data_IF_014619049684
#
_entry.id   IF_014619049684
#
_cell.length_a   1.000
_cell.length_b   1.000
_cell.length_c   1.000
_cell.angle_alpha   90.00
_cell.angle_beta   90.00
_cell.angle_gamma   90.00
#
_symmetry.space_group_name_H-M   'P 1'
#
loop_
_entity.id
_entity.type
_entity.pdbx_description
1 polymer ?
#
# COMPACT_ATOMS: atom_id res chain seq x y z
N UNK A 1 13.41 5.80 5.50
CA UNK A 1 12.42 5.76 4.33
C UNK A 1 11.25 6.42 4.87
N UNK A 2 10.08 6.90 3.84
CA UNK A 2 9.14 7.04 4.50
C UNK A 2 8.28 6.84 3.46
N UNK A 3 6.91 6.65 3.75
CA UNK A 3 5.54 6.04 3.38
C UNK A 3 4.76 7.43 2.80
N UNK A 4 3.70 6.72 1.63
CA UNK A 4 2.77 7.85 1.09
C UNK A 4 1.75 6.86 0.99
N UNK A 5 0.73 6.99 1.07
CA UNK A 5 -0.57 6.30 0.81
C UNK A 5 -1.52 7.17 -0.17
N UNK A 6 -1.54 7.00 -1.43
CA UNK A 6 -2.60 7.23 -2.05
C UNK A 6 -3.58 7.14 -1.68
N UNK A 7 -4.75 7.58 -1.68
CA UNK A 7 -5.97 7.84 -1.14
C UNK A 7 -6.94 8.13 -1.76
N UNK A 8 -6.70 8.99 -3.11
CA UNK A 8 -6.94 9.78 -4.01
C UNK A 8 -8.51 9.24 -4.57
N UNK A 9 -8.69 10.18 -5.47
CA UNK A 9 -9.57 10.03 -6.57
C UNK A 9 -11.33 9.91 -6.63
N UNK A 10 -12.13 9.74 -7.21
CA UNK A 10 -13.29 10.35 -7.67
C UNK A 10 -14.42 9.11 -6.77
N UNK A 11 -13.65 7.84 -6.91
CA UNK A 11 -14.77 6.28 -6.42
C UNK A 11 -15.44 6.44 -7.77
N UNK A 12 -16.28 7.03 -8.73
CA UNK A 12 -17.44 6.58 -9.77
C UNK A 12 -17.41 5.59 -10.30
N UNK A 13 -16.66 4.29 -10.50
CA UNK A 13 -16.95 3.29 -10.60
C UNK A 13 -17.47 2.38 -9.69
N UNK A 14 -17.21 2.66 -8.46
CA UNK A 14 -18.21 2.24 -7.33
C UNK A 14 -19.66 3.24 -6.70
N UNK A 15 -19.91 3.78 -7.99
CA UNK A 15 -21.75 4.55 -7.62
C UNK A 15 -22.20 3.76 -7.52
N UNK A 16 -23.24 3.46 -6.43
CA UNK A 16 -23.82 5.20 -5.88
C UNK A 16 -22.82 5.13 -4.44
N UNK A 17 -22.25 3.51 -3.91
CA UNK A 17 -21.56 3.30 -2.38
C UNK A 17 -20.77 4.59 -2.27
N UNK A 18 -19.64 4.66 -3.26
CA UNK A 18 -18.67 6.02 -2.79
C UNK A 18 -19.43 7.97 -3.32
N UNK A 19 -21.03 7.54 -3.36
CA UNK A 19 -21.02 9.27 -3.40
C UNK A 19 -21.23 10.24 -2.21
N UNK A 20 -21.01 8.99 -1.03
CA UNK A 20 -21.07 10.08 0.48
C UNK A 20 -19.93 9.18 1.16
N UNK A 21 -18.70 8.90 0.64
CA UNK A 21 -17.71 8.18 1.69
C UNK A 21 -16.44 7.89 0.15
N UNK A 22 -15.41 8.22 0.83
CA UNK A 22 -14.10 7.72 0.17
C UNK A 22 -14.15 6.15 0.32
N UNK A 23 -13.75 5.78 -1.12
CA UNK A 23 -13.54 4.27 -1.29
C UNK A 23 -12.53 3.59 -0.71
N UNK A 24 -11.41 4.56 0.03
CA UNK A 24 -10.73 3.82 0.75
C UNK A 24 -11.29 3.60 2.23
N UNK A 25 -12.45 4.53 2.35
CA UNK A 25 -13.12 3.98 3.94
C UNK A 25 -14.27 2.96 3.88
N UNK A 26 -14.19 2.65 2.91
CA UNK A 26 -14.93 1.09 2.98
C UNK A 26 -14.96 -0.09 3.63
N UNK A 27 -15.29 -1.09 4.42
CA UNK A 27 -15.38 -1.85 5.10
C UNK A 27 -14.59 -2.82 4.16
N UNK A 28 -13.42 -3.35 4.22
CA UNK A 28 -13.59 -5.10 3.61
C UNK A 28 -13.51 -5.74 4.75
N UNK A 29 -14.21 -6.62 4.84
CA UNK A 29 -14.54 -7.16 6.57
C UNK A 29 -15.00 -7.09 7.62
N UNK A 30 -13.53 -6.57 7.93
CA UNK A 30 -14.21 -6.16 9.65
C UNK A 30 -13.28 -5.11 9.84
N UNK A 31 -12.26 -4.35 9.03
CA UNK A 31 -12.16 -2.90 8.86
C UNK A 31 -12.04 -2.12 7.66
N UNK A 32 -11.75 -0.83 7.86
CA UNK A 32 -11.60 0.41 6.63
C UNK A 32 -10.47 -0.31 5.70
N UNK A 33 -10.84 -0.18 3.50
CA UNK A 33 -9.95 -0.32 2.92
C UNK A 33 -8.36 -0.08 3.44
N UNK A 34 -8.23 1.43 4.05
CA UNK A 34 -7.00 1.93 3.96
C UNK A 34 -6.27 1.15 4.94
N UNK A 35 -6.47 0.48 6.27
CA UNK A 35 -5.83 -0.23 6.89
C UNK A 35 -4.95 -1.31 6.10
N UNK A 36 -5.07 -2.04 5.07
CA UNK A 36 -4.27 -2.89 4.43
C UNK A 36 -2.85 -1.81 3.79
N UNK A 37 -3.05 -1.03 3.23
CA UNK A 37 -2.09 -0.42 2.29
C UNK A 37 -1.11 0.29 3.68
N UNK A 38 -2.01 0.96 4.41
CA UNK A 38 -1.26 1.37 6.08
C UNK A 38 -0.12 0.06 6.18
N UNK A 39 -0.93 -1.10 6.83
CA UNK A 39 -0.53 -2.02 7.38
C UNK A 39 0.89 -2.74 6.22
N UNK A 40 1.12 -2.71 5.18
CA UNK A 40 2.17 -2.73 4.31
C UNK A 40 3.37 -1.87 4.27
N UNK A 41 2.87 -0.56 4.53
CA UNK A 41 4.03 0.29 5.26
C UNK A 41 4.50 -0.11 6.64
N UNK A 42 3.90 -0.66 7.70
CA UNK A 42 3.91 -0.37 8.61
C UNK A 42 5.17 -1.88 8.46
N UNK A 43 4.58 -2.75 7.75
CA UNK A 43 5.46 -4.35 7.58
C UNK A 43 6.98 -3.96 7.10
N UNK A 44 6.50 -2.78 6.12
CA UNK A 44 8.22 -2.43 5.81
C UNK A 44 9.04 -1.69 6.92
N UNK A 45 8.05 -1.60 7.51
CA UNK A 45 9.31 -0.80 8.75
C UNK A 45 9.30 0.39 9.13
N UNK A 46 8.14 1.70 7.84
CA UNK A 46 7.94 2.46 7.45
C UNK A 46 7.22 3.02 8.99
N UNK A 47 7.44 3.92 9.52
CA UNK A 47 6.63 4.55 10.38
C UNK A 47 6.31 6.52 10.19
N UNK A 48 7.05 6.73 9.14
CA UNK A 48 6.56 8.62 9.12
C UNK A 48 5.41 7.73 7.65
N UNK A 49 4.17 8.42 7.86
CA UNK A 49 3.78 8.01 6.73
C UNK A 49 2.35 9.22 6.04
N UNK A 50 2.85 9.64 4.94
CA UNK A 50 1.83 10.94 4.24
C UNK A 50 0.40 10.11 3.91
N UNK A 51 -0.74 10.07 4.19
CA UNK A 51 -1.90 10.27 3.87
C UNK A 51 -2.16 11.54 2.35
N UNK A 52 -2.46 10.95 1.30
CA UNK A 52 -2.92 11.87 0.21
C UNK A 52 -3.72 12.19 -0.05
N UNK A 53 -5.37 12.41 -0.27
CA UNK A 53 -6.56 12.07 -0.35
C UNK A 53 -7.00 13.95 -1.31
N UNK A 54 -8.27 13.48 -1.51
CA UNK A 54 -9.05 14.68 -1.82
C UNK A 54 -8.93 15.83 -0.76
N UNK A 55 -9.59 16.79 -1.21
CA UNK A 55 -10.00 18.02 -0.11
C UNK A 55 -11.44 17.61 0.29
N UNK A 56 -12.26 17.20 -0.23
CA UNK A 56 -13.45 16.65 0.52
C UNK A 56 -13.23 15.64 1.58
N UNK A 57 -12.16 14.24 1.32
CA UNK A 57 -12.46 13.12 1.83
C UNK A 57 -11.26 13.23 2.97
N UNK A 58 -10.11 14.19 3.39
CA UNK A 58 -9.18 13.89 3.49
C UNK A 58 -9.45 14.42 5.04
N UNK A 59 -10.59 15.27 5.49
CA UNK A 59 -10.97 15.44 7.06
C UNK A 59 -11.51 13.95 7.98
N UNK A 60 -12.12 12.73 6.74
CA UNK A 60 -12.57 11.48 7.08
C UNK A 60 -11.21 10.82 7.37
N UNK A 61 -10.10 10.38 6.82
CA UNK A 61 -9.00 9.85 7.20
C UNK A 61 -8.38 10.83 8.51
N UNK A 62 -8.54 12.11 8.61
CA UNK A 62 -7.77 12.58 9.95
C UNK A 62 -8.43 12.10 11.20
N UNK A 63 -9.75 12.19 11.32
CA UNK A 63 -11.04 11.44 11.76
C UNK A 63 -10.51 10.02 12.73
N UNK A 64 -10.35 9.21 11.05
CA UNK A 64 -9.94 7.81 11.63
C UNK A 64 -8.89 7.02 11.55
N UNK A 65 -7.50 8.14 11.12
CA UNK A 65 -6.75 7.39 11.55
C UNK A 65 -6.09 8.49 12.74
N UNK A 66 -6.41 9.83 13.14
CA UNK A 66 -5.67 10.62 13.90
C UNK A 66 -4.38 10.89 13.55
N UNK A 67 -2.87 11.24 14.47
CA UNK A 67 -1.86 11.57 14.23
C UNK A 67 -0.73 10.16 14.70
N UNK A 68 -1.88 9.42 14.49
CA UNK A 68 -0.58 7.67 14.53
C UNK A 68 -0.19 7.25 15.26
N UNK A 69 -0.13 8.25 16.41
CA UNK A 69 -0.34 7.75 17.70
C UNK A 69 -1.06 6.20 18.62
N UNK A 70 -1.49 5.54 18.27
CA UNK A 70 -2.55 4.80 18.77
C UNK A 70 -1.78 3.14 17.66
N UNK A 71 -0.85 4.10 16.90
CA UNK A 71 -0.25 2.35 15.94
C UNK A 71 1.12 3.01 15.78
N UNK A 72 1.71 3.86 17.21
CA UNK A 72 3.11 3.31 16.91
C UNK A 72 3.59 4.52 15.69
N UNK A 73 2.76 5.14 15.05
CA UNK A 73 3.64 5.58 13.57
C UNK A 73 3.01 7.26 13.30
N UNK A 74 3.80 7.70 12.73
CA UNK A 74 3.27 9.46 12.66
C UNK A 74 2.40 9.32 11.53
N UNK A 75 0.88 9.58 11.12
CA UNK A 75 0.51 10.17 10.23
C UNK A 75 0.78 11.45 9.28
N UNK A 76 0.84 12.04 9.02
CA UNK A 76 1.05 13.43 7.61
C UNK A 76 -0.15 13.37 6.84
N UNK A 77 -0.73 14.44 5.78
CA UNK A 77 -2.05 14.32 5.71
C UNK A 77 -1.95 15.74 4.77
N UNK A 78 -1.87 15.31 3.17
CA UNK A 78 -2.11 16.82 2.26
C UNK A 78 -2.83 16.39 1.30
N UNK A 79 -3.83 17.18 0.75
CA UNK A 79 -4.24 17.30 -0.34
C UNK A 79 -3.99 17.21 -1.67
N UNK A 80 -4.36 16.51 -2.47
CA UNK A 80 -4.62 16.34 -3.91
C UNK A 80 -5.87 16.55 -4.95
N UNK A 81 -5.69 17.75 -5.48
CA UNK A 81 -6.81 19.05 -5.90
C UNK A 81 -7.53 18.26 -6.80
N UNK A 82 -6.75 17.55 -7.67
CA UNK A 82 -6.94 16.79 -8.94
C UNK A 82 -6.59 15.51 -8.99
N UNK A 83 -6.91 14.65 -9.79
CA UNK A 83 -6.26 13.51 -9.67
C UNK A 83 -5.45 13.21 -10.92
N UNK A 84 -4.59 14.48 -11.28
CA UNK A 84 -3.61 14.57 -12.04
C UNK A 84 -2.56 13.33 -12.74
N UNK A 85 -2.50 11.98 -12.11
CA UNK A 85 -1.75 11.13 -12.00
C UNK A 85 -0.90 10.22 -10.46
N UNK A 86 -0.95 9.30 -10.74
CA UNK A 86 0.12 8.65 -9.41
C UNK A 86 1.44 8.90 -8.89
N UNK A 87 1.98 9.69 -10.34
CA UNK A 87 3.21 9.99 -9.74
C UNK A 87 3.32 11.95 -9.20
N UNK A 88 2.23 12.40 -9.04
CA UNK A 88 1.88 13.88 -8.23
C UNK A 88 2.08 13.50 -7.02
N UNK A 89 1.50 12.39 -6.49
CA UNK A 89 2.12 11.64 -4.98
C UNK A 89 3.52 12.94 -4.35
N UNK A 90 4.37 12.49 -5.24
CA UNK A 90 5.80 12.68 -5.04
C UNK A 90 6.41 14.36 -4.82
N UNK A 91 5.10 14.86 -5.88
CA UNK A 91 5.25 16.14 -6.05
C UNK A 91 4.82 16.99 -4.93
N UNK A 92 3.24 16.39 -4.52
CA UNK A 92 2.77 16.40 -2.98
C UNK A 92 3.43 16.58 -1.72
N UNK A 93 3.86 15.73 -2.22
CA UNK A 93 4.76 14.96 -0.69
C UNK A 93 5.74 15.13 -0.69
N UNK A 94 6.67 16.33 -1.44
CA UNK A 94 8.73 16.89 -1.05
C UNK A 94 8.79 17.08 -0.01
N UNK A 95 8.09 17.57 0.33
CA UNK A 95 8.45 18.52 1.47
C UNK A 95 8.25 17.75 3.00
N UNK A 96 7.28 16.29 2.91
CA UNK A 96 7.36 15.48 3.72
C UNK A 96 8.94 14.65 3.10
N UNK A 97 8.65 14.21 2.34
CA UNK A 97 9.75 13.07 1.75
C UNK A 97 11.33 13.83 2.12
N UNK A 98 11.31 15.20 1.81
CA UNK A 98 12.76 15.40 2.30
C UNK A 98 13.96 15.03 1.50
N UNK A 99 14.72 14.48 2.05
CA UNK A 99 16.15 13.69 1.70
C UNK A 99 16.32 12.20 1.71
N UNK A 100 14.65 11.91 2.04
CA UNK A 100 14.61 10.29 2.45
C UNK A 100 14.45 9.58 1.23
N UNK A 101 14.15 8.61 1.07
CA UNK A 101 14.12 7.29 0.46
C UNK A 101 12.32 7.45 0.33
N UNK A 102 11.35 6.72 -0.33
CA UNK A 102 10.04 6.86 -0.22
C UNK A 102 9.09 5.45 -0.71
N UNK A 103 8.30 4.93 -0.24
CA UNK A 103 7.57 3.74 -0.23
C UNK A 103 6.39 4.15 -0.52
N UNK A 104 5.42 4.66 -2.31
CA UNK A 104 4.22 4.78 -2.15
C UNK A 104 3.37 3.39 -2.52
N UNK A 105 2.34 3.35 -2.05
CA UNK A 105 1.35 2.50 -1.64
C UNK A 105 -0.20 3.04 -2.42
N UNK A 106 -0.80 1.86 -3.07
CA UNK A 106 -2.40 2.86 -3.27
C UNK A 106 -3.30 2.43 -2.33
N UNK A 107 -3.78 2.95 -1.97
CA UNK A 107 -5.07 3.22 -0.61
C UNK A 107 -6.03 2.15 -1.28
N UNK A 108 -6.09 1.55 -2.07
CA UNK A 108 -6.99 0.20 -2.77
C UNK A 108 -6.57 -1.02 -3.26
N UNK A 109 -4.87 -0.68 -2.64
CA UNK A 109 -4.63 -2.31 -3.05
C UNK A 109 -4.11 -2.95 -1.56
N UNK A 110 -4.37 -4.24 -1.80
CA UNK A 110 -4.74 -5.30 -0.49
C UNK A 110 -3.16 -6.41 -1.09
N UNK A 111 -2.47 -6.53 -0.53
CA UNK A 111 -1.38 -7.60 -0.37
C UNK A 111 -1.35 -8.61 0.74
N UNK A 112 -1.82 -10.05 0.55
CA UNK A 112 -1.41 -10.63 1.25
C UNK A 112 -0.67 -11.84 0.21
N UNK A 113 0.52 -12.70 1.25
CA UNK A 113 1.06 -13.88 1.19
C UNK A 113 2.05 -14.20 2.05
N UNK A 114 2.76 -15.26 1.93
CA UNK A 114 3.97 -15.50 2.75
C UNK A 114 5.33 -14.68 2.00
N UNK A 115 6.61 -14.39 3.01
CA UNK A 115 7.39 -13.97 2.72
C UNK A 115 7.50 -12.89 2.59
N UNK A 116 5.72 -12.20 2.72
CA UNK A 116 5.90 -10.41 2.02
C UNK A 116 7.18 -9.64 2.99
N UNK A 117 7.35 -9.98 4.15
CA UNK A 117 8.10 -9.21 5.17
C UNK A 117 9.63 -9.14 4.44
N UNK A 118 10.16 -10.22 3.87
CA UNK A 118 11.48 -10.19 3.47
C UNK A 118 11.59 -9.50 2.18
N UNK A 119 10.44 -9.73 1.19
CA UNK A 119 10.27 -8.95 -0.13
C UNK A 119 10.01 -6.99 0.07
N UNK A 120 9.57 -6.88 1.16
CA UNK A 120 9.54 -5.88 1.48
C UNK A 120 10.69 -5.22 2.38
N UNK A 121 11.22 -5.86 3.05
CA UNK A 121 12.08 -5.33 3.67
C UNK A 121 13.73 -5.57 2.75
N UNK A 122 13.84 -5.85 1.14
CA UNK A 122 14.38 -6.26 0.64
C UNK A 122 14.79 -4.95 -0.32
N UNK A 123 13.35 -4.72 -0.65
CA UNK A 123 12.99 -3.32 -1.60
C UNK A 123 13.30 -1.90 -0.75
N UNK A 124 12.76 -1.75 0.50
CA UNK A 124 13.62 -0.91 1.50
C UNK A 124 15.18 -0.85 1.44
N UNK A 125 16.01 -2.18 0.99
CA UNK A 125 17.42 -1.87 1.02
C UNK A 125 17.92 -1.75 -0.11
N UNK A 126 17.02 -2.01 -1.06
CA UNK A 126 17.15 -2.21 -3.02
C UNK A 126 16.99 -0.30 -2.86
N UNK A 127 16.43 0.82 -2.28
CA UNK A 127 16.07 2.24 -2.48
C UNK A 127 17.14 2.85 -1.28
N UNK A 128 17.48 2.26 -0.15
CA UNK A 128 17.84 3.21 0.50
C UNK A 128 19.71 2.79 0.39
N UNK A 129 19.89 2.06 -0.03
CA UNK A 129 21.49 1.48 0.41
C UNK A 129 21.67 0.93 -1.54
N UNK A 130 21.28 1.08 -1.98
CA UNK A 130 21.47 0.93 -3.48
C UNK A 130 21.61 1.41 -4.34
N UNK A 131 20.41 2.50 -4.24
CA UNK A 131 19.85 3.45 -5.01
C UNK A 131 18.99 2.97 -6.11
N UNK A 132 18.41 2.03 -5.94
CA UNK A 132 17.84 1.22 -6.65
C UNK A 132 15.76 1.49 -6.39
N UNK A 133 15.18 1.85 -7.47
CA UNK A 133 13.64 1.68 -7.27
C UNK A 133 13.59 -0.01 -7.86
N UNK A 134 12.06 -0.12 -6.63
CA UNK A 134 11.71 -1.61 -6.73
C UNK A 134 10.19 -2.01 -7.03
N UNK A 135 10.04 -2.21 -7.68
CA UNK A 135 8.41 -2.66 -8.35
C UNK A 135 8.11 -4.11 -8.09
N UNK A 136 6.79 -4.34 -7.81
CA UNK A 136 6.30 -5.72 -8.16
C UNK A 136 5.36 -6.08 -9.27
N UNK A 137 5.50 -7.17 -9.85
CA UNK A 137 4.71 -7.65 -10.46
C UNK A 137 3.93 -8.62 -10.51
N UNK A 138 2.57 -8.76 -10.60
CA UNK A 138 1.55 -9.86 -10.64
C UNK A 138 0.81 -10.76 -11.51
N UNK A 139 1.18 -11.46 -11.63
CA UNK A 139 0.73 -12.42 -12.95
C UNK A 139 -0.87 -12.26 -12.89
N UNK A 140 -1.77 -11.70 -14.02
CA UNK A 140 -3.00 -11.59 -14.27
C UNK A 140 -3.51 -11.67 -15.41
N UNK A 141 -4.61 -12.45 -15.47
CA UNK A 141 -5.69 -12.91 -16.70
C UNK A 141 -5.81 -11.69 -17.98
N UNK A 142 -5.72 -10.57 -16.91
CA UNK A 142 -6.49 -9.34 -17.96
C UNK A 142 -5.35 -7.79 -17.62
N UNK A 143 -4.13 -8.25 -18.26
CA UNK A 143 -2.91 -6.89 -17.87
C UNK A 143 -3.51 -6.29 -18.83
N UNK A 144 -4.38 -5.91 -19.95
CA UNK A 144 -4.10 -4.40 -20.40
C UNK A 144 -4.85 -3.38 -19.73
N UNK A 145 -4.99 -3.78 -18.48
CA UNK A 145 -5.97 -2.65 -17.54
C UNK A 145 -5.02 -2.02 -16.98
N UNK A 146 -3.46 -2.71 -16.55
CA UNK A 146 -2.56 -2.01 -15.67
C UNK A 146 -1.09 -1.54 -16.45
N UNK A 147 -0.47 -0.90 -16.13
CA UNK A 147 0.89 -1.03 -16.10
C UNK A 147 1.50 -2.65 -16.26
N UNK A 148 2.16 -2.92 -17.52
CA UNK A 148 2.73 -4.14 -17.68
C UNK A 148 4.21 -4.45 -18.06
N UNK A 149 5.02 -4.65 -17.37
CA UNK A 149 6.37 -5.20 -17.26
C UNK A 149 6.80 -6.52 -18.47
N UNK A 150 7.70 -6.27 -19.23
CA UNK A 150 8.28 -7.30 -19.81
C UNK A 150 9.16 -7.94 -19.23
N UNK A 151 9.75 -9.07 -19.70
CA UNK A 151 11.12 -9.64 -19.07
C UNK A 151 11.58 -10.77 -19.96
N UNK A 152 12.69 -10.48 -20.30
CA UNK A 152 13.72 -11.40 -20.66
C UNK A 152 13.59 -13.14 -20.32
N UNK A 153 14.14 -14.28 -20.74
CA UNK A 153 14.46 -15.60 -20.14
C UNK A 153 15.09 -15.72 -18.89
N UNK A 154 15.89 -14.70 -18.57
CA UNK A 154 16.54 -14.47 -17.20
C UNK A 154 15.74 -13.42 -15.79
N UNK A 155 14.64 -13.40 -16.34
CA UNK A 155 14.16 -12.39 -15.41
C UNK A 155 14.44 -10.99 -15.30
N UNK A 156 14.87 -10.34 -15.83
CA UNK A 156 15.64 -9.14 -15.80
C UNK A 156 14.59 -8.38 -16.97
N UNK A 157 14.12 -7.40 -16.48
CA UNK A 157 12.58 -6.23 -16.70
C UNK A 157 12.96 -6.22 -18.46
N UNK A 158 12.67 -5.51 -19.53
CA UNK A 158 13.15 -4.99 -20.94
C UNK A 158 12.26 -3.87 -20.93
N UNK A 159 10.99 -3.79 -20.35
CA UNK A 159 10.01 -2.71 -21.02
C UNK A 159 8.72 -2.89 -19.38
N UNK A 160 8.51 -1.62 -19.55
CA UNK A 160 6.83 -0.95 -18.70
C UNK A 160 6.27 -0.33 -19.62
N UNK A 161 5.30 -0.89 -19.84
CA UNK A 161 4.32 0.14 -20.79
C UNK A 161 2.75 0.12 -20.08
N UNK A 162 2.49 1.45 -20.09
CA UNK A 162 0.93 1.83 -19.53
C UNK A 162 0.10 1.54 -20.25
N UNK A 163 -1.26 0.41 -19.50
CA UNK A 163 -2.10 -0.19 -19.55
C UNK A 163 -2.47 -0.33 -21.86
N UNK A 164 -1.08 -1.25 -21.78
CA UNK A 164 -1.01 -1.86 -23.19
C UNK A 164 -2.48 -2.16 -24.58
N UNK A 165 -2.34 -1.70 -25.32
CA UNK A 165 -3.37 -2.22 -26.13
C UNK A 165 -3.34 -3.59 -26.38
N UNK A 166 -2.02 -4.08 -26.43
CA UNK A 166 -1.11 -5.90 -27.21
C UNK A 166 -0.55 -6.16 -25.85
N UNK A 167 -0.56 -6.26 -24.44
CA UNK A 167 0.68 -6.46 -23.55
C UNK A 167 1.20 -7.50 -23.79
N UNK A 168 2.65 -7.47 -23.69
CA UNK A 168 3.32 -8.02 -23.89
C UNK A 168 3.97 -9.31 -22.80
N UNK A 169 3.58 -9.32 -21.68
CA UNK A 169 3.27 -10.47 -20.52
C UNK A 169 1.92 -10.19 -20.00
N UNK A 170 2.12 -10.88 -19.10
CA UNK A 170 0.84 -10.82 -18.55
C UNK A 170 1.04 -10.55 -16.30
N UNK A 171 2.40 -9.81 -16.61
CA UNK A 171 2.33 -9.43 -15.39
C UNK A 171 2.30 -7.65 -15.15
N UNK A 172 1.42 -7.63 -14.91
CA UNK A 172 0.86 -6.41 -14.08
C UNK A 172 1.79 -5.77 -13.29
N UNK A 173 2.31 -4.76 -12.89
CA UNK A 173 3.22 -3.58 -11.94
C UNK A 173 2.03 -3.32 -10.88
N UNK A 174 1.70 -3.46 -10.00
CA UNK A 174 0.87 -3.51 -8.75
C UNK A 174 1.37 -2.21 -8.08
N UNK A 175 0.19 -1.50 -7.34
CA UNK A 175 0.14 -0.43 -6.85
C UNK A 175 1.06 0.21 -5.39
N UNK A 176 2.05 -0.66 -5.86
CA UNK A 176 3.56 -0.40 -4.63
C UNK A 176 4.72 -0.25 -5.25
N UNK A 177 5.25 0.92 -4.24
CA UNK A 177 6.57 1.16 -4.88
C UNK A 177 7.57 1.59 -3.81
N UNK A 178 8.53 1.33 -3.72
CA UNK A 178 9.84 1.81 -3.21
C UNK A 178 10.50 2.63 -4.12
N UNK A 179 11.32 3.73 -4.12
CA UNK A 179 11.96 4.43 -4.65
C UNK A 179 13.25 5.23 -4.32
N UNK A 180 14.02 5.47 -4.18
CA UNK A 180 15.14 6.38 -3.89
C UNK A 180 14.88 7.73 -3.95
N UNK A 181 15.41 8.74 -3.34
CA UNK A 181 15.33 10.36 -3.23
C UNK A 181 14.91 10.69 -4.39
N UNK A 182 15.64 10.04 -5.50
CA UNK A 182 15.90 10.79 -6.85
C UNK A 182 14.44 10.70 -7.24
N UNK A 183 13.54 9.74 -6.88
CA UNK A 183 12.39 10.11 -7.72
C UNK A 183 11.16 11.67 -7.85
N UNK A 184 11.91 12.26 -6.79
CA UNK A 184 11.14 13.71 -6.75
C UNK A 184 11.38 14.24 -7.73
N UNK A 185 12.80 14.25 -8.18
CA UNK A 185 13.23 15.27 -9.08
C UNK A 185 12.59 14.04 -10.42
N UNK A 186 12.76 13.43 -10.85
CA UNK A 186 12.15 12.17 -11.87
C UNK A 186 10.49 12.59 -12.23
N UNK A 187 9.87 12.51 -10.84
CA UNK A 187 8.66 13.25 -10.63
C UNK A 187 8.30 14.79 -11.60
N UNK A 188 8.78 16.03 -10.92
CA UNK A 188 8.97 17.30 -11.38
C UNK A 188 9.06 16.79 -13.02
N UNK A 189 9.89 16.38 -13.57
CA UNK A 189 10.49 16.16 -15.06
C UNK A 189 9.68 15.44 -15.99
N UNK A 190 8.84 14.87 -15.58
CA UNK A 190 7.93 13.92 -16.59
C UNK A 190 6.61 15.04 -16.71
N UNK A 191 6.13 14.84 -18.21
CA UNK A 191 4.72 15.49 -18.92
C UNK A 191 4.15 14.38 -18.52
N UNK A 192 2.31 15.19 -18.58
CA UNK A 192 1.34 14.20 -18.39
C UNK A 192 1.07 13.56 -19.74
N UNK A 193 0.51 12.22 -19.91
CA UNK A 193 0.24 11.43 -20.57
C UNK A 193 -0.88 11.94 -21.79
N UNK A 194 -0.78 11.54 -22.70
CA UNK A 194 -2.10 11.43 -23.80
C UNK A 194 -3.77 11.27 -22.92
N UNK A 195 -3.57 10.58 -21.84
CA UNK A 195 -4.57 10.98 -21.00
C UNK A 195 -4.97 11.95 -19.98
N UNK A 196 -3.71 13.11 -19.61
CA UNK A 196 -3.45 14.22 -18.93
C UNK A 196 -2.84 13.71 -17.68
N UNK A 197 -2.34 12.56 -17.11
CA UNK A 197 -2.01 12.10 -16.62
C UNK A 197 -0.15 12.37 -15.95
N UNK A 198 0.37 12.22 -14.54
CA UNK A 198 1.45 11.74 -14.37
C UNK A 198 1.56 10.55 -14.15
N UNK A 199 2.25 9.90 -15.15
CA UNK A 199 2.09 8.33 -15.10
C UNK A 199 3.54 7.79 -14.61
N UNK A 200 2.90 6.79 -13.47
CA UNK A 200 3.79 6.73 -12.81
C UNK A 200 4.59 5.39 -13.39
N UNK A 201 4.28 4.89 -14.25
CA UNK A 201 4.47 3.85 -15.47
C UNK A 201 5.83 5.21 -16.35
N UNK A 202 5.65 5.86 -16.43
CA UNK A 202 6.85 7.59 -17.43
C UNK A 202 8.22 6.84 -16.07
N UNK A 203 7.65 7.48 -14.66
CA UNK A 203 8.89 6.97 -13.62
C UNK A 203 9.67 5.57 -13.60
N UNK A 204 8.82 4.96 -13.86
CA UNK A 204 9.62 3.80 -13.82
C UNK A 204 10.45 3.64 -14.99
N UNK A 205 10.09 3.95 -15.79
CA UNK A 205 10.73 3.93 -17.60
C UNK A 205 11.72 4.49 -17.47
N UNK A 206 11.64 5.90 -16.17
CA UNK A 206 13.25 6.42 -16.00
C UNK A 206 14.35 5.26 -15.16
N UNK A 207 13.78 4.88 -14.53
CA UNK A 207 14.33 4.25 -13.91
C UNK A 207 15.40 2.67 -14.37
N UNK A 208 14.68 2.67 -15.26
CA UNK A 208 14.59 1.13 -16.24
C UNK A 208 15.62 1.45 -17.23
N UNK A 209 15.53 2.91 -18.00
CA UNK A 209 16.39 3.24 -19.01
C UNK A 209 17.93 3.81 -17.74
N UNK A 210 18.05 4.07 -17.06
CA UNK A 210 19.28 4.19 -16.10
C UNK A 210 19.65 2.80 -15.27
N UNK A 211 18.66 1.79 -15.64
CA UNK A 211 19.65 0.60 -15.57
C UNK A 211 19.53 0.54 -13.62
N UNK A 212 18.41 1.16 -12.85
CA UNK A 212 18.05 1.00 -11.63
C UNK A 212 17.04 0.88 -11.09
N UNK A 213 16.09 0.20 -11.98
CA UNK A 213 14.69 -0.43 -11.64
C UNK A 213 15.05 -2.18 -11.62
N UNK A 214 14.51 -2.55 -10.44
CA UNK A 214 13.98 -3.83 -9.94
C UNK A 214 13.08 -3.90 -10.15
N UNK A 215 12.12 -5.24 -10.75
CA UNK A 215 11.21 -5.58 -10.77
C UNK A 215 10.86 -7.25 -10.24
N UNK A 216 10.16 -6.84 -9.28
CA UNK A 216 10.19 -8.31 -8.13
C UNK A 216 8.83 -9.24 -8.81
N UNK A 217 8.92 -10.35 -8.97
CA UNK A 217 7.40 -11.63 -8.87
C UNK A 217 6.84 -11.41 -7.58
N UNK A 218 5.62 -11.13 -7.70
CA UNK A 218 5.18 -11.39 -6.43
C UNK A 218 4.17 -12.94 -7.00
N UNK A 219 5.16 -13.83 -6.39
CA UNK A 219 4.74 -15.29 -6.79
C UNK A 219 3.35 -16.03 -6.59
N UNK A 220 3.03 -17.57 -6.89
CA UNK A 220 1.77 -18.14 -6.43
C UNK A 220 1.98 -18.23 -5.13
N UNK A 221 0.71 -18.13 -4.87
CA UNK A 221 0.18 -18.00 -3.45
C UNK A 221 -0.08 -16.32 -2.65
N UNK A 222 0.45 -15.62 -3.74
CA UNK A 222 0.25 -14.52 -3.35
C UNK A 222 -0.77 -14.05 -3.77
N UNK A 223 -1.82 -13.57 -2.88
CA UNK A 223 -3.21 -12.70 -3.22
C UNK A 223 -2.96 -10.91 -3.43
N UNK A 224 -2.84 -10.20 -4.66
CA UNK A 224 -3.06 -9.02 -4.98
C UNK A 224 -4.49 -8.62 -5.29
N UNK A 225 -5.72 -7.90 -4.52
CA UNK A 225 -6.58 -7.47 -4.55
C UNK A 225 -6.61 -5.78 -5.34
N UNK A 226 -7.00 -5.81 -6.40
CA UNK A 226 -7.45 -4.05 -6.81
C UNK A 226 -9.09 -4.46 -6.38
N UNK A 227 -9.50 -3.21 -5.52
CA UNK A 227 -10.82 -2.79 -5.04
C UNK A 227 -11.61 -2.02 -6.16
N UNK A 228 -11.38 -2.03 -7.35
CA UNK A 228 -11.99 -1.07 -8.43
C UNK A 228 -13.33 -1.20 -8.80
N UNK A 229 -14.44 -2.37 -8.63
CA UNK A 229 -15.47 -2.57 -9.28
C UNK A 229 -16.16 -3.53 -7.86
N UNK A 230 -17.32 -3.54 -7.76
CA UNK A 230 -18.13 -4.05 -7.22
C UNK A 230 -17.84 -5.48 -6.54
N UNK A 231 -17.84 -6.07 -7.88
CA UNK A 231 -17.06 -7.42 -7.83
C UNK A 231 -16.01 -7.70 -6.77
N UNK A 232 -14.80 -7.09 -7.38
CA UNK A 232 -13.61 -7.16 -6.62
C UNK A 232 -13.73 -6.79 -5.22
N UNK A 233 -14.56 -5.66 -4.78
CA UNK A 233 -14.24 -5.27 -3.49
C UNK A 233 -15.57 -6.67 -2.44
N UNK A 234 -16.39 -7.06 -3.26
CA UNK A 234 -16.88 -8.37 -2.54
C UNK A 234 -15.68 -9.03 -2.71
N UNK A 235 -15.19 -9.55 -3.38
CA UNK A 235 -14.45 -10.66 -3.85
C UNK A 235 -13.36 -10.27 -2.39
N UNK A 236 -12.60 -9.34 -2.72
CA UNK A 236 -11.38 -9.42 -1.15
C UNK A 236 -12.45 -8.77 -0.13
N UNK A 237 -13.27 -8.66 0.47
CA UNK A 237 -13.92 -8.37 1.59
C UNK A 237 -14.27 -10.52 1.65
N UNK A 238 -14.65 -10.93 1.26
CA UNK A 238 -14.85 -12.62 1.23
C UNK A 238 -13.64 -13.25 1.11
N UNK A 239 -12.39 -12.75 1.02
CA UNK A 239 -11.19 -13.28 0.83
C UNK A 239 -10.41 -13.30 2.36
N UNK A 240 -10.48 -11.96 2.55
CA UNK A 240 -10.18 -11.57 3.61
C UNK A 240 -10.81 -12.26 4.91
N UNK A 241 -11.96 -12.22 5.15
CA UNK A 241 -12.85 -12.84 6.08
C UNK A 241 -13.22 -14.84 6.11
N UNK A 242 -12.72 -15.26 4.99
CA UNK A 242 -12.36 -16.87 4.68
C UNK A 242 -10.75 -16.97 5.48
N UNK A 243 -9.52 -16.37 4.96
CA UNK A 243 -8.63 -16.73 5.47
C UNK A 243 -8.33 -16.29 6.87
N UNK A 244 -8.87 -15.05 7.63
CA UNK A 244 -8.90 -14.70 9.51
C UNK A 244 -10.17 -15.42 10.09
N UNK A 245 -11.13 -15.81 9.15
CA UNK A 245 -12.06 -16.90 9.83
C UNK A 245 -11.06 -18.50 10.08
N UNK A 246 -10.65 -19.17 8.93
CA UNK A 246 -9.56 -20.39 9.10
C UNK A 246 -8.36 -19.79 10.05
N UNK A 247 -7.99 -18.93 9.99
CA UNK A 247 -6.57 -19.15 10.45
C UNK A 247 -6.18 -18.26 12.26
N UNK A 248 -7.40 -17.79 12.36
CA UNK A 248 -8.23 -17.08 13.55
C UNK A 248 -7.02 -16.17 13.61
N UNK A 249 -6.42 -15.27 12.74
CA UNK A 249 -5.71 -14.44 12.84
C UNK A 249 -6.10 -13.50 11.73
N UNK A 250 -5.94 -11.60 12.26
CA UNK A 250 -6.14 -10.78 11.26
C UNK A 250 -5.26 -10.59 9.72
N UNK A 251 -5.28 -9.46 9.15
CA UNK A 251 -4.90 -9.03 7.87
C UNK A 251 -4.79 -7.72 8.20
N UNK A 252 -4.02 -7.06 7.77
CA UNK A 252 -3.72 -5.77 8.13
C UNK A 252 -4.50 -5.14 9.04
N UNK A 253 -4.12 -5.63 10.49
CA UNK A 253 -4.57 -5.50 11.61
C UNK A 253 -3.23 -4.31 12.67
N UNK A 254 -3.40 -3.01 12.14
CA UNK A 254 -2.35 -1.68 12.35
C UNK A 254 -1.89 -2.27 14.13
N UNK A 255 -3.08 -2.35 14.76
CA UNK A 255 -2.80 -2.70 16.16
C UNK A 255 -1.83 -3.33 16.67
N UNK A 256 -1.89 -4.72 16.00
CA UNK A 256 -1.21 -6.09 16.48
C UNK A 256 0.50 -5.53 15.49
N UNK A 257 0.42 -5.08 14.69
CA UNK A 257 1.67 -4.86 13.87
C UNK A 257 2.38 -3.97 14.73
N UNK A 258 2.33 -3.03 15.16
CA UNK A 258 2.68 -2.19 16.03
C UNK A 258 2.99 -2.40 17.44
N UNK A 259 1.99 -3.56 18.02
CA UNK A 259 2.13 -4.05 19.08
C UNK A 259 3.47 -5.40 19.30
N UNK A 260 3.69 -5.76 17.89
CA UNK A 260 4.76 -6.81 18.23
C UNK A 260 5.86 -6.53 17.15
N UNK A 261 5.78 -5.30 16.78
CA UNK A 261 7.52 -4.59 16.57
C UNK A 261 7.64 -3.25 17.70
N UNK A 262 7.24 -3.67 18.98
CA UNK A 262 7.45 -2.95 19.93
C UNK A 262 7.30 -1.62 19.92
N UNK A 263 6.13 -1.15 19.20
CA UNK A 263 6.30 0.82 18.89
C UNK A 263 5.42 0.56 19.64
N UNK A 264 4.15 0.03 20.26
CA UNK A 264 3.15 0.80 21.77
C UNK A 264 3.54 -0.70 22.79
N UNK A 265 3.11 -0.01 23.68
CA UNK A 265 3.94 -1.05 24.55
C UNK A 265 2.06 -1.54 24.70
N UNK A 266 2.10 -2.78 25.87
CA UNK A 266 0.97 -3.09 26.64
C UNK A 266 -0.30 -1.63 27.15
N UNK A 267 0.22 -1.16 27.60
CA UNK A 267 -0.52 -0.34 28.31
C UNK A 267 -1.30 0.86 27.42
N UNK A 268 -0.58 1.32 26.15
CA UNK A 268 -1.40 1.81 24.94
C UNK A 268 -2.07 0.82 24.36
N UNK A 269 -1.25 -0.13 23.76
CA UNK A 269 -2.18 -1.47 23.14
C UNK A 269 -3.91 -1.56 24.20
N UNK A 270 -3.60 -1.74 25.44
CA UNK A 270 -5.11 -2.02 26.29
C UNK A 270 -6.15 -0.31 25.97
N UNK A 271 -5.13 0.76 26.08
CA UNK A 271 -5.83 1.49 25.78
C UNK A 271 -6.90 1.71 24.58
N UNK A 272 -5.79 1.72 23.54
CA UNK A 272 -6.53 1.74 22.28
C UNK A 272 -7.83 0.58 21.80
N UNK A 273 -7.32 -0.88 22.92
CA UNK A 273 -8.81 -1.49 22.58
C UNK A 273 -10.11 -1.28 23.35
N UNK A 274 -10.11 -0.19 24.69
CA UNK A 274 -10.75 -0.06 25.57
C UNK A 274 -12.06 0.20 24.95
N UNK A 275 -12.63 0.86 23.55
CA UNK A 275 -13.89 1.59 23.23
C UNK A 275 -14.21 0.00 22.61
N UNK A 276 -13.11 -0.94 22.19
CA UNK A 276 -13.35 -2.31 20.97
C UNK A 276 -14.26 -3.21 22.08
N UNK A 277 -14.04 -3.52 23.25
CA UNK A 277 -14.25 -4.33 23.96
C UNK A 277 -15.69 -5.20 24.06
N UNK A 278 -16.63 -5.27 23.08
CA UNK A 278 -17.83 -5.22 22.74
C UNK A 278 -17.71 -6.21 21.54
N UNK A 279 -16.72 -6.26 20.48
CA UNK A 279 -16.66 -6.51 19.36
C UNK A 279 -15.41 -7.86 19.32
N UNK A 280 -15.78 -8.48 17.81
CA UNK A 280 -14.67 -9.52 18.08
C UNK A 280 -12.97 -8.92 17.83
N UNK A 281 -13.02 -7.88 16.92
CA UNK A 281 -11.75 -6.90 17.18
C UNK A 281 -11.15 -6.75 18.06
N UNK A 282 -11.50 -5.66 19.35
CA UNK A 282 -11.28 -5.66 20.37
C UNK A 282 -10.45 -7.07 21.20
N UNK A 283 -11.41 -8.29 21.17
CA UNK A 283 -11.06 -9.31 21.69
C UNK A 283 -9.82 -9.79 21.28
N UNK A 284 -9.90 -9.83 19.82
CA UNK A 284 -8.70 -10.54 19.05
C UNK A 284 -7.08 -10.15 19.64
N UNK A 285 -7.29 -8.63 19.99
CA UNK A 285 -6.39 -7.81 20.12
C UNK A 285 -5.89 -8.21 21.77
N UNK A 286 -6.29 -8.63 22.50
CA UNK A 286 -6.51 -9.01 23.61
C UNK A 286 -5.64 -10.25 23.80
N UNK A 287 -6.31 -11.03 23.10
CA UNK A 287 -5.52 -12.13 22.98
C UNK A 287 -4.32 -11.96 22.45
N UNK A 288 -3.60 -11.52 21.27
CA UNK A 288 -2.51 -11.08 21.21
C UNK A 288 -1.53 -10.77 21.82
N UNK A 289 -2.36 -9.76 22.71
CA UNK A 289 -0.95 -9.14 24.04
C UNK A 289 -1.10 -10.41 24.99
N UNK A 290 -1.79 -11.35 25.11
CA UNK A 290 -1.74 -12.67 26.09
C UNK A 290 -0.69 -13.76 25.22
N UNK A 291 -1.17 -13.81 23.92
CA UNK A 291 -0.15 -14.59 23.04
C UNK A 291 1.59 -14.23 22.98
N UNK A 292 1.56 -12.68 22.73
CA UNK A 292 2.91 -12.58 22.88
C UNK A 292 3.85 -12.45 24.26
N UNK A 293 2.93 -12.42 25.33
CA UNK A 293 3.46 -12.78 26.46
C UNK A 293 3.87 -14.21 27.03
N UNK A 294 3.04 -14.64 26.42
CA UNK A 294 3.59 -16.60 26.65
C UNK A 294 4.40 -16.66 25.89
N UNK A 295 4.78 -16.60 24.55
CA UNK A 295 5.32 -17.80 23.38
C UNK A 295 6.69 -16.61 23.28
N UNK A 296 6.35 -15.15 23.37
CA UNK A 296 7.76 -14.29 22.67
C UNK A 296 6.81 -14.03 21.06
N UNK A 297 7.68 -13.27 20.76
CA UNK A 297 7.09 -12.24 19.21
C UNK A 297 7.20 -13.77 18.12
N UNK A 298 6.58 -14.49 18.11
CA UNK A 298 6.64 -15.76 16.37
C UNK A 298 6.20 -14.74 15.46
N UNK A 299 7.24 -14.12 14.54
CA UNK A 299 7.28 -13.52 13.20
C UNK A 299 5.92 -14.40 12.77
N UNK A 300 4.97 -13.48 12.37
CA UNK A 300 3.64 -14.32 11.64
C UNK A 300 3.53 -13.90 10.21
N UNK A 301 5.13 -14.04 9.66
CA UNK A 301 4.83 -13.31 8.20
C UNK A 301 4.50 -14.66 7.48
#
# INVERSE_FOLDING_TARGET
MKGIVLAGGSGTRLYPITKGVSKQMLPIFDKPMIYYPISTLMRAGIREILIISTPLDLPGFKRLLGDGSDYGVKFSYAEQPSPDGLAQAFIIGEEFIGDDSVCLVLGDNIFHGNGFGELLSSAVSDAENDGKATVFGYWVSDPQRYGVAEFDRNGKCLSIEEKPEHPKSNYAVVGLYFYPNKVVEIAKGITPSARGELEITTVNQRFLEDGTLKVRSLGRGFAWLDTGTHDSLSEASTFIEVIEKRQGLKIGCLEEIAYRKGWIDEAKMREVVAPMMKNEYGRYLLRVIDEVKQRGDFNLD
#
